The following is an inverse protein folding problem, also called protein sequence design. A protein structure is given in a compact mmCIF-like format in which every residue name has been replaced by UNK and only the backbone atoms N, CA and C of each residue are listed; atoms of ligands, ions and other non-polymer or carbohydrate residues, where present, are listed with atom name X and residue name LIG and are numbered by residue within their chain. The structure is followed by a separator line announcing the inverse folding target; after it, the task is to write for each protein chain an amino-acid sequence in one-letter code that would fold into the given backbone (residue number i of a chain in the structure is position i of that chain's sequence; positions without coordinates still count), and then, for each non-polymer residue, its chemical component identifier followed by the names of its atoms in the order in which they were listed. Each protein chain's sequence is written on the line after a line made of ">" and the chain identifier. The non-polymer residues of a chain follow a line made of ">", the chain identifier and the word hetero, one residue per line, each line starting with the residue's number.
data_IF_573241566096
#
_entry.id   IF_573241566096
#
_cell.length_a   1.000
_cell.length_b   1.000
_cell.length_c   1.000
_cell.angle_alpha   90.00
_cell.angle_beta   90.00
_cell.angle_gamma   90.00
#
_symmetry.space_group_name_H-M   'P 1'
#
loop_
_entity.id
_entity.type
_entity.pdbx_description
1 polymer ?
#
# COMPACT_ATOMS: atom_id res chain seq x y z
N UNK A 1 -2.33 -1.68 -17.34
CA UNK A 1 -1.11 -2.22 -17.31
C UNK A 1 -1.83 -3.21 -15.88
N UNK A 2 -2.64 -3.17 -14.90
CA UNK A 2 -3.13 -4.54 -14.35
C UNK A 2 -4.68 -5.48 -14.69
N UNK A 3 -5.03 -4.62 -16.10
CA UNK A 3 -6.25 -5.83 -16.62
C UNK A 3 -5.02 -7.05 -17.49
N UNK A 4 -3.63 -6.70 -17.64
CA UNK A 4 -2.87 -7.80 -18.68
C UNK A 4 -2.18 -8.82 -17.29
N UNK A 5 -2.19 -8.60 -15.92
CA UNK A 5 -1.57 -9.14 -14.74
C UNK A 5 -2.79 -10.46 -14.66
N UNK A 6 -4.15 -9.49 -14.12
CA UNK A 6 -5.23 -10.27 -13.90
C UNK A 6 -5.64 -11.11 -14.76
N UNK A 7 -5.46 -11.11 -16.32
CA UNK A 7 -5.77 -11.91 -17.28
C UNK A 7 -5.06 -13.28 -17.57
N UNK A 8 -3.72 -13.36 -16.57
CA UNK A 8 -2.69 -14.57 -16.45
C UNK A 8 -3.23 -14.96 -15.22
N UNK A 9 -3.04 -14.44 -13.70
CA UNK A 9 -3.55 -14.69 -12.53
C UNK A 9 -5.08 -14.37 -11.89
N UNK A 10 -6.02 -14.74 -12.41
CA UNK A 10 -6.93 -14.31 -11.88
C UNK A 10 -7.18 -14.62 -10.42
N UNK A 11 -6.95 -13.59 -9.39
CA UNK A 11 -6.98 -13.31 -7.69
C UNK A 11 -7.98 -12.36 -7.89
N UNK A 12 -8.31 -11.89 -6.35
CA UNK A 12 -8.86 -10.61 -5.85
C UNK A 12 -8.18 -9.56 -5.68
N UNK A 13 -8.06 -8.81 -7.00
CA UNK A 13 -7.39 -7.34 -7.58
C UNK A 13 -7.84 -6.21 -6.51
N UNK A 14 -9.12 -6.36 -5.93
CA UNK A 14 -9.81 -5.10 -5.06
C UNK A 14 -8.64 -4.71 -4.10
N UNK A 15 -8.81 -3.23 -4.18
CA UNK A 15 -8.17 -2.34 -2.82
C UNK A 15 -8.97 -1.74 -2.15
N UNK A 16 -9.19 -0.98 -0.84
CA UNK A 16 -10.11 -0.30 -0.36
C UNK A 16 -9.86 0.22 0.58
N UNK A 17 -10.46 1.25 0.88
CA UNK A 17 -10.22 2.24 2.00
C UNK A 17 -11.76 2.16 3.39
N UNK A 18 -11.66 1.67 4.47
CA UNK A 18 -12.26 2.38 5.32
C UNK A 18 -12.47 3.51 6.37
N UNK A 19 -12.80 4.04 6.40
CA UNK A 19 -13.17 5.53 7.26
C UNK A 19 -14.31 5.27 8.51
N UNK A 20 -13.52 5.46 9.84
CA UNK A 20 -14.50 5.02 10.68
C UNK A 20 -14.81 6.20 11.88
N UNK A 21 -16.24 6.55 12.06
CA UNK A 21 -16.36 7.75 12.75
C UNK A 21 -17.46 7.58 13.73
N UNK A 22 -17.31 8.09 14.46
CA UNK A 22 -18.58 8.61 16.00
C UNK A 22 -19.51 9.26 15.48
N UNK A 23 -20.94 9.21 16.14
CA UNK A 23 -22.18 9.72 16.08
C UNK A 23 -23.19 8.58 15.49
N UNK A 24 -24.63 8.97 14.90
CA UNK A 24 -25.28 8.76 14.39
C UNK A 24 -24.76 8.16 13.13
N UNK A 25 -25.37 6.84 12.42
CA UNK A 25 -25.18 6.70 10.64
C UNK A 25 -26.01 7.58 10.37
N UNK A 26 -25.53 8.18 9.05
CA UNK A 26 -26.49 8.47 8.01
C UNK A 26 -27.30 7.57 7.48
N UNK A 27 -28.64 8.32 7.21
CA UNK A 27 -29.31 7.58 5.88
C UNK A 27 -28.59 7.25 4.76
N UNK A 28 -28.57 6.06 4.41
CA UNK A 28 -27.90 5.83 2.95
C UNK A 28 -28.21 6.64 2.15
N UNK A 29 -30.00 7.07 2.02
CA UNK A 29 -30.36 7.71 0.95
C UNK A 29 -29.79 9.47 1.10
N UNK A 30 -29.05 9.43 2.19
CA UNK A 30 -28.44 11.28 2.53
C UNK A 30 -27.22 10.79 1.93
N UNK A 31 -26.46 9.58 2.08
CA UNK A 31 -24.98 9.40 1.74
C UNK A 31 -25.00 9.37 0.10
N UNK A 32 -25.91 8.93 -0.19
CA UNK A 32 -26.23 8.73 -1.75
C UNK A 32 -26.69 10.27 -2.62
N UNK A 33 -27.31 11.14 -1.90
CA UNK A 33 -27.39 12.77 -2.20
C UNK A 33 -26.17 13.25 -2.02
N UNK A 34 -25.71 13.19 -1.03
CA UNK A 34 -24.41 13.72 -1.02
C UNK A 34 -23.12 13.58 -2.14
N UNK A 35 -23.08 11.95 -2.17
CA UNK A 35 -22.43 11.35 -3.36
C UNK A 35 -22.57 11.93 -4.82
N UNK A 36 -24.00 12.12 -4.97
CA UNK A 36 -24.47 12.44 -6.45
C UNK A 36 -23.69 13.92 -6.35
N UNK A 37 -23.58 14.58 -5.79
CA UNK A 37 -22.57 16.36 -5.95
C UNK A 37 -21.03 15.91 -6.28
N UNK A 38 -20.36 14.77 -6.31
CA UNK A 38 -19.38 14.31 -6.57
C UNK A 38 -19.13 13.35 -7.84
N UNK A 39 -20.00 13.28 -8.22
CA UNK A 39 -20.16 12.17 -9.41
C UNK A 39 -19.39 12.52 -11.05
N UNK A 40 -20.08 14.05 -11.10
CA UNK A 40 -19.01 14.79 -12.17
C UNK A 40 -18.01 15.54 -12.26
N UNK A 41 -17.49 15.48 -10.46
CA UNK A 41 -16.03 16.02 -10.62
C UNK A 41 -15.10 14.08 -10.36
N UNK A 42 -15.88 13.10 -10.44
CA UNK A 42 -15.08 12.13 -10.32
C UNK A 42 -15.48 11.61 -11.70
N UNK A 43 -15.11 11.64 -12.96
CA UNK A 43 -15.77 10.96 -14.16
C UNK A 43 -15.48 9.58 -14.12
N UNK A 44 -14.73 8.98 -13.34
CA UNK A 44 -14.05 7.56 -13.31
C UNK A 44 -15.09 6.50 -12.65
N UNK A 45 -16.05 7.59 -11.52
CA UNK A 45 -16.77 6.65 -11.11
C UNK A 45 -18.30 5.88 -11.64
N UNK A 46 -18.51 6.78 -12.97
CA UNK A 46 -19.75 6.60 -13.97
C UNK A 46 -18.66 5.89 -15.09
N UNK A 47 -18.06 5.15 -15.53
CA UNK A 47 -16.92 5.16 -15.91
C UNK A 47 -16.53 3.20 -15.65
N UNK A 48 -16.83 2.77 -16.61
CA UNK A 48 -16.07 0.82 -16.66
C UNK A 48 -14.97 1.17 -18.08
N UNK A 49 -14.14 -0.03 -17.03
CA UNK A 49 -13.02 -0.43 -17.99
C UNK A 49 -13.44 -1.76 -18.93
N UNK A 50 -13.55 -1.55 -19.99
CA UNK A 50 -13.36 -2.68 -21.15
C UNK A 50 -12.72 -3.08 -22.55
N UNK A 51 -12.84 -4.22 -22.71
CA UNK A 51 -12.21 -4.97 -24.02
C UNK A 51 -11.16 -5.49 -22.76
N UNK A 52 -10.08 -6.26 -23.62
CA UNK A 52 -8.71 -7.04 -22.85
C UNK A 52 -7.54 -6.00 -23.32
N UNK A 53 -6.55 -6.45 -22.29
CA UNK A 53 -5.36 -5.83 -21.75
C UNK A 53 -4.86 -4.85 -23.00
N UNK A 54 -4.51 -5.29 -24.47
CA UNK A 54 -4.42 -4.66 -25.34
C UNK A 54 -5.09 -3.89 -25.62
N UNK A 55 -6.54 -4.11 -25.63
CA UNK A 55 -7.81 -2.93 -26.45
C UNK A 55 -8.31 -2.15 -25.28
N UNK A 56 -7.77 -2.58 -23.81
CA UNK A 56 -8.51 -1.84 -22.87
C UNK A 56 -8.76 0.15 -23.05
N UNK A 57 -10.43 0.35 -22.69
CA UNK A 57 -10.81 1.84 -23.07
C UNK A 57 -12.05 2.01 -21.74
N UNK A 58 -11.84 3.19 -21.45
CA UNK A 58 -12.74 3.53 -20.53
C UNK A 58 -14.00 4.12 -21.49
N UNK A 59 -15.25 3.71 -20.99
CA UNK A 59 -16.20 3.71 -21.62
C UNK A 59 -17.38 4.37 -20.01
N UNK A 60 -18.04 5.40 -20.57
CA UNK A 60 -19.38 5.84 -19.61
C UNK A 60 -20.39 4.59 -19.68
N UNK A 61 -20.67 4.49 -18.51
CA UNK A 61 -21.85 3.42 -17.95
C UNK A 61 -23.27 4.14 -18.19
N UNK A 62 -24.20 4.20 -19.79
CA UNK A 62 -25.52 4.95 -19.88
C UNK A 62 -26.49 4.29 -18.64
N UNK A 63 -26.12 3.29 -18.18
CA UNK A 63 -27.36 2.50 -16.83
C UNK A 63 -26.58 2.80 -15.35
N UNK A 64 -25.95 3.97 -15.40
CA UNK A 64 -24.95 4.42 -13.75
C UNK A 64 -25.90 4.55 -13.26
N UNK A 65 -26.46 4.00 -11.73
CA UNK A 65 -27.03 4.02 -10.86
C UNK A 65 -26.13 3.98 -9.11
N UNK A 66 -26.17 5.07 -8.63
CA UNK A 66 -25.83 4.96 -7.18
C UNK A 66 -26.37 4.40 -6.60
N UNK A 67 -27.37 4.17 -6.70
CA UNK A 67 -27.95 3.04 -5.53
C UNK A 67 -27.50 1.78 -5.66
N UNK A 68 -27.15 1.08 -6.94
CA UNK A 68 -26.54 -0.32 -7.17
C UNK A 68 -24.81 -0.25 -6.09
N UNK A 69 -23.98 1.01 -6.11
CA UNK A 69 -23.08 1.46 -6.05
C UNK A 69 -22.82 1.79 -4.26
N UNK A 70 -23.85 1.88 -3.88
CA UNK A 70 -23.91 2.69 -2.19
C UNK A 70 -25.24 1.98 -1.22
N UNK A 71 -24.37 0.78 -0.70
CA UNK A 71 -25.67 0.08 -0.37
C UNK A 71 -25.08 0.21 1.87
N UNK A 72 -26.11 0.00 2.33
CA UNK A 72 -26.00 -0.25 3.43
C UNK A 72 -25.78 -1.83 3.86
N UNK A 73 -25.17 -2.13 5.27
CA UNK A 73 -24.71 -3.03 5.70
C UNK A 73 -24.82 -2.96 7.27
N UNK A 74 -25.92 -3.50 7.92
CA UNK A 74 -25.86 -3.74 9.24
C UNK A 74 -25.28 -4.88 9.90
N UNK A 75 -24.28 -5.09 10.46
CA UNK A 75 -23.93 -5.76 11.33
C UNK A 75 -23.72 -6.28 12.81
N UNK A 76 -23.97 -7.49 13.13
CA UNK A 76 -24.39 -7.81 14.84
C UNK A 76 -23.42 -7.06 15.71
N UNK A 77 -23.94 -6.74 16.64
CA UNK A 77 -22.94 -5.63 17.82
C UNK A 77 -21.75 -6.77 18.39
N UNK A 78 -20.69 -6.00 18.85
CA UNK A 78 -19.37 -6.34 19.44
C UNK A 78 -18.82 -7.12 17.83
N UNK A 79 -19.01 -6.70 16.52
CA UNK A 79 -18.05 -7.38 15.81
C UNK A 79 -16.90 -6.76 15.51
N UNK A 80 -15.81 -7.28 16.00
CA UNK A 80 -14.47 -6.53 15.45
C UNK A 80 -14.78 -5.65 13.94
N UNK A 81 -14.10 -4.70 14.29
CA UNK A 81 -13.85 -4.10 12.68
C UNK A 81 -13.03 -4.36 11.28
N UNK A 82 -11.92 -5.12 12.00
CA UNK A 82 -11.60 -6.12 11.21
C UNK A 82 -12.34 -7.23 10.57
N UNK A 83 -13.18 -7.86 11.47
CA UNK A 83 -13.90 -9.01 10.94
C UNK A 83 -15.49 -8.49 10.05
N UNK A 84 -15.66 -7.15 10.53
CA UNK A 84 -16.94 -6.36 9.94
C UNK A 84 -16.15 -5.84 8.29
N UNK A 85 -14.42 -5.26 8.39
CA UNK A 85 -13.66 -5.36 6.67
C UNK A 85 -13.38 -5.95 5.68
N UNK A 86 -13.28 -7.52 6.36
CA UNK A 86 -12.80 -8.77 5.97
C UNK A 86 -14.18 -9.08 5.18
N UNK A 87 -15.24 -9.06 6.04
CA UNK A 87 -16.62 -9.52 5.23
C UNK A 87 -16.98 -8.97 4.14
N UNK A 88 -16.75 -7.38 4.06
CA UNK A 88 -16.98 -6.82 3.18
C UNK A 88 -16.03 -7.12 1.96
N UNK A 89 -14.82 -6.93 2.14
CA UNK A 89 -13.95 -7.34 1.34
C UNK A 89 -14.09 -8.63 0.65
N UNK A 90 -14.60 -9.44 1.06
CA UNK A 90 -14.91 -10.98 0.89
C UNK A 90 -16.27 -11.18 -0.12
N UNK A 91 -16.90 -9.91 -0.41
CA UNK A 91 -17.61 -10.40 -1.74
C UNK A 91 -16.47 -9.49 -2.88
N UNK A 92 -17.17 -10.61 -3.78
CA UNK A 92 -16.82 -10.20 -5.18
C UNK A 92 -17.44 -8.88 -5.65
N UNK A 93 -16.80 -7.91 -6.35
CA UNK A 93 -16.70 -6.63 -7.21
C UNK A 93 -18.21 -7.01 -8.32
N UNK A 94 -19.21 -6.83 -8.63
CA UNK A 94 -19.84 -7.03 -10.11
C UNK A 94 -19.12 -5.69 -11.22
N UNK A 95 -19.29 -6.90 -12.16
CA UNK A 95 -18.27 -6.16 -13.06
C UNK A 95 -19.04 -5.58 -14.27
N UNK A 96 -20.52 -5.83 -14.78
CA UNK A 96 -21.08 -5.36 -15.30
C UNK A 96 -21.71 -3.89 -15.42
N UNK A 97 -21.03 -3.25 -14.25
CA UNK A 97 -20.94 -1.98 -13.81
C UNK A 97 -19.69 -1.45 -13.76
N UNK A 98 -19.71 -0.18 -13.16
CA UNK A 98 -18.00 0.44 -12.73
C UNK A 98 -17.64 -0.21 -11.64
N UNK A 99 -16.58 -0.60 -11.94
CA UNK A 99 -16.05 -1.86 -11.06
C UNK A 99 -15.88 -1.05 -9.32
N UNK A 100 -16.41 -0.39 -9.27
CA UNK A 100 -16.34 0.23 -7.14
C UNK A 100 -17.39 0.06 -6.51
N UNK A 101 -17.39 0.04 -5.25
CA UNK A 101 -18.75 0.59 -4.13
C UNK A 101 -18.57 0.93 -3.05
N UNK A 102 -18.96 1.40 -2.49
CA UNK A 102 -19.18 1.95 -1.19
C UNK A 102 -20.28 1.46 -0.15
N UNK A 103 -20.25 0.93 0.72
CA UNK A 103 -20.63 0.36 1.74
C UNK A 103 -20.98 1.37 3.49
N UNK A 104 -21.97 1.82 3.42
CA UNK A 104 -22.15 2.61 4.97
C UNK A 104 -22.69 1.17 6.04
N UNK A 105 -22.02 1.47 7.15
CA UNK A 105 -21.07 0.17 7.90
C UNK A 105 -22.06 0.65 9.24
N UNK A 106 -22.64 0.03 9.94
CA UNK A 106 -23.23 -0.21 11.30
C UNK A 106 -23.75 -0.99 11.92
N UNK A 107 -23.97 -0.82 13.39
CA UNK A 107 -24.58 -1.78 14.24
C UNK A 107 -23.57 -2.22 15.25
N UNK A 108 -22.27 -2.63 14.78
CA UNK A 108 -21.33 -3.26 15.50
C UNK A 108 -21.08 -2.73 16.67
N UNK A 109 -20.92 -0.89 16.92
CA UNK A 109 -20.49 -0.30 17.93
C UNK A 109 -21.86 1.05 18.25
N UNK A 110 -22.21 0.96 19.43
CA UNK A 110 -23.67 1.75 19.27
C UNK A 110 -22.72 3.18 19.04
N UNK A 111 -23.43 4.19 18.50
CA UNK A 111 -23.15 5.58 18.01
C UNK A 111 -21.61 5.45 17.39
N UNK A 112 -21.69 4.47 16.24
CA UNK A 112 -20.65 4.66 15.33
C UNK A 112 -20.83 3.98 13.98
N UNK A 113 -20.23 4.17 13.22
CA UNK A 113 -20.57 3.94 11.87
C UNK A 113 -19.23 3.79 10.66
N UNK A 114 -19.18 3.11 9.80
CA UNK A 114 -18.26 2.96 9.15
C UNK A 114 -18.46 3.05 7.34
N UNK A 115 -17.81 4.19 6.85
CA UNK A 115 -17.72 4.00 5.38
C UNK A 115 -16.65 3.06 4.87
N UNK A 116 -17.05 2.31 3.81
CA UNK A 116 -15.93 0.90 3.48
C UNK A 116 -15.96 1.18 2.04
N UNK A 117 -14.57 1.94 0.80
CA UNK A 117 -15.14 2.58 0.09
C UNK A 117 -14.29 0.85 -1.26
N UNK A 118 -14.86 0.69 -1.77
CA UNK A 118 -13.48 -0.65 -3.00
C UNK A 118 -13.58 -0.07 -4.00
N UNK A 119 -12.83 -0.49 -4.74
CA UNK A 119 -12.74 -0.58 -5.80
C UNK A 119 -11.71 -1.37 -6.90
N UNK A 120 -11.84 -2.10 -8.31
CA UNK A 120 -10.82 -2.77 -8.42
C UNK A 120 -9.62 -2.03 -9.12
N UNK A 121 -8.63 -2.78 -8.51
CA UNK A 121 -7.12 -2.62 -9.01
C UNK A 121 -6.85 -2.26 -10.53
N UNK A 122 -7.81 -2.50 -11.42
CA UNK A 122 -7.50 -2.15 -12.54
C UNK A 122 -7.67 -0.92 -12.95
N UNK A 123 -8.95 0.09 -12.00
CA UNK A 123 -9.43 1.05 -12.27
C UNK A 123 -9.02 1.95 -11.59
N UNK A 124 -8.23 1.61 -10.03
CA UNK A 124 -7.86 2.39 -9.45
C UNK A 124 -6.51 2.16 -8.62
N UNK A 125 -5.26 2.41 -8.57
CA UNK A 125 -4.24 2.65 -7.65
C UNK A 125 -4.46 2.95 -5.99
N UNK A 126 -3.50 2.68 -4.90
CA UNK A 126 -3.91 3.16 -3.51
C UNK A 126 -3.61 4.11 -3.71
N UNK A 127 -3.13 5.75 -4.61
CA UNK A 127 -3.04 6.84 -4.89
C UNK A 127 -4.54 7.32 -4.92
N UNK A 128 -4.84 7.34 -6.29
CA UNK A 128 -6.29 7.18 -6.69
C UNK A 128 -7.42 7.15 -6.12
N UNK A 129 -7.30 6.07 -5.52
CA UNK A 129 -8.61 5.08 -4.46
C UNK A 129 -8.30 6.09 -3.08
N UNK A 130 -7.04 6.36 -2.44
CA UNK A 130 -7.09 7.33 -1.74
C UNK A 130 -7.52 8.48 -1.89
N UNK A 131 -7.44 9.46 -2.83
CA UNK A 131 -7.96 10.43 -3.93
C UNK A 131 -9.49 10.66 -3.89
N UNK A 132 -10.30 9.33 -4.16
CA UNK A 132 -11.67 9.22 -4.27
C UNK A 132 -11.91 9.29 -3.02
N UNK A 133 -11.12 8.00 -2.13
CA UNK A 133 -12.29 8.22 -0.87
C UNK A 133 -12.12 9.94 0.12
N UNK A 134 -10.94 10.31 -0.24
CA UNK A 134 -10.88 11.95 0.70
C UNK A 134 -11.82 12.64 0.16
N UNK A 135 -11.76 12.86 -1.52
CA UNK A 135 -13.14 13.62 -1.95
C UNK A 135 -14.43 13.28 -1.47
N UNK A 136 -14.76 12.31 -1.54
CA UNK A 136 -15.96 11.59 -1.06
C UNK A 136 -16.50 12.19 0.63
N UNK A 137 -15.05 11.75 1.59
CA UNK A 137 -15.38 12.25 2.82
C UNK A 137 -15.45 13.36 2.91
N UNK A 138 -14.59 14.44 2.27
CA UNK A 138 -14.10 15.59 2.96
C UNK A 138 -15.03 16.77 1.51
N UNK A 139 -15.59 16.28 1.20
CA UNK A 139 -16.08 17.41 -0.12
C UNK A 139 -15.12 17.81 -0.86
N UNK A 140 -13.97 17.88 -0.43
CA UNK A 140 -13.07 18.89 -1.36
C UNK A 140 -12.87 18.16 -2.51
N UNK A 141 -13.27 19.60 -3.33
CA UNK A 141 -13.60 19.24 -4.99
C UNK A 141 -12.13 19.15 -5.50
N UNK A 142 -11.60 18.05 -6.42
CA UNK A 142 -10.30 18.34 -7.18
C UNK A 142 -10.21 19.75 -7.58
N UNK A 143 -9.03 19.89 -7.67
CA UNK A 143 -8.63 21.16 -8.50
C UNK A 143 -7.45 20.32 -9.66
N UNK A 144 -8.81 19.98 -11.00
CA UNK A 144 -8.06 19.62 -11.99
C UNK A 144 -8.99 18.25 -12.06
N UNK A 145 -9.62 17.95 -13.32
CA UNK A 145 -10.34 16.80 -13.85
C UNK A 145 -9.28 16.23 -14.96
N UNK A 146 -8.36 15.59 -14.63
CA UNK A 146 -7.32 15.00 -16.18
C UNK A 146 -7.92 13.62 -16.60
N UNK A 147 -9.00 13.76 -17.06
CA UNK A 147 -9.07 12.56 -18.07
C UNK A 147 -7.79 11.73 -18.53
N UNK A 148 -7.30 10.85 -19.02
CA UNK A 148 -6.68 10.09 -19.12
C UNK A 148 -5.76 10.89 -20.52
N UNK A 149 -5.22 11.62 -21.01
CA UNK A 149 -5.21 12.22 -22.52
C UNK A 149 -3.77 10.77 -22.69
N UNK A 150 -4.25 10.32 -23.94
CA UNK A 150 -2.86 9.71 -24.54
C UNK A 150 -1.84 10.41 -24.54
N UNK A 151 -0.80 10.89 -23.63
CA UNK A 151 0.06 11.50 -24.55
C UNK A 151 0.66 11.74 -26.05
N UNK A 152 1.08 12.29 -27.13
CA UNK A 152 1.64 12.19 -28.24
C UNK A 152 3.29 12.06 -28.04
N UNK A 153 3.70 11.79 -28.86
CA UNK A 153 5.34 11.14 -28.99
C UNK A 153 5.87 10.19 -28.62
N UNK A 154 5.36 8.53 -28.61
CA UNK A 154 5.72 7.45 -28.03
C UNK A 154 6.78 6.87 -28.25
N UNK A 155 7.54 7.59 -29.50
CA UNK A 155 8.56 6.37 -29.95
C UNK A 155 10.36 6.45 -29.79
N UNK A 156 10.21 7.88 -29.66
CA UNK A 156 11.81 8.40 -29.36
C UNK A 156 12.49 8.54 -28.24
N UNK A 157 11.34 8.86 -26.85
CA UNK A 157 12.10 8.54 -25.80
C UNK A 157 11.97 7.10 -24.56
N UNK A 158 11.28 6.68 -25.38
CA UNK A 158 11.14 5.28 -24.82
C UNK A 158 12.63 4.16 -24.71
N UNK A 159 12.96 4.35 -25.92
CA UNK A 159 14.52 3.43 -26.03
C UNK A 159 15.81 4.55 -25.11
N UNK A 160 15.64 5.33 -24.88
CA UNK A 160 16.56 6.02 -23.68
C UNK A 160 15.81 5.49 -22.03
N UNK A 161 15.35 5.75 -22.07
CA UNK A 161 14.39 5.29 -20.78
C UNK A 161 14.30 3.44 -20.77
N UNK A 162 14.11 2.80 -21.84
CA UNK A 162 14.64 1.21 -21.35
C UNK A 162 15.96 0.94 -20.66
N UNK A 163 16.81 1.88 -21.53
CA UNK A 163 18.33 1.39 -21.01
C UNK A 163 18.79 1.49 -19.93
N UNK A 164 17.64 2.50 -19.32
CA UNK A 164 17.64 3.07 -17.54
C UNK A 164 17.42 1.90 -16.66
N UNK A 165 16.03 1.67 -17.24
CA UNK A 165 15.10 0.81 -17.06
C UNK A 165 15.72 -0.86 -16.59
N UNK A 166 16.75 -1.14 -18.12
CA UNK A 166 17.14 -2.23 -17.91
C UNK A 166 18.80 -2.48 -16.94
N UNK A 167 19.18 -1.54 -16.98
CA UNK A 167 20.53 -1.08 -15.55
C UNK A 167 19.89 -1.13 -13.70
N UNK A 168 18.71 -0.33 -13.77
CA UNK A 168 18.10 -0.43 -12.65
C UNK A 168 17.42 -1.95 -11.93
N UNK A 169 16.64 -2.35 -12.96
CA UNK A 169 16.39 -4.42 -13.06
C UNK A 169 17.99 -5.25 -13.21
N UNK A 170 18.72 -4.81 -13.94
CA UNK A 170 19.79 -5.37 -13.19
C UNK A 170 20.71 -5.12 -12.12
N UNK A 171 20.63 -4.19 -11.42
CA UNK A 171 20.91 -4.54 -10.22
C UNK A 171 20.28 -4.64 -9.00
N UNK A 172 18.76 -5.19 -9.26
CA UNK A 172 17.70 -5.64 -8.47
C UNK A 172 17.61 -7.27 -8.70
N UNK A 173 18.30 -7.96 -9.23
CA UNK A 173 18.51 -9.30 -9.45
C UNK A 173 18.84 -9.73 -7.75
N UNK A 174 18.09 -9.92 -6.99
CA UNK A 174 17.81 -11.34 -6.20
C UNK A 174 17.83 -12.29 -6.35
N UNK A 175 19.01 -13.42 -5.70
CA UNK A 175 18.51 -14.27 -6.37
C UNK A 175 17.39 -14.78 -4.68
N UNK A 176 16.21 -14.96 -5.28
CA UNK A 176 14.94 -16.19 -4.49
C UNK A 176 15.11 -15.66 -3.34
N UNK A 177 13.79 -14.84 -3.19
CA UNK A 177 13.36 -14.73 -1.77
C UNK A 177 12.07 -15.70 -1.37
N UNK A 178 12.53 -15.85 -0.71
CA UNK A 178 11.82 -17.09 -0.76
C UNK A 178 11.17 -18.00 1.45
N UNK A 179 9.82 -18.02 1.49
CA UNK A 179 9.68 -18.49 2.48
C UNK A 179 9.00 -19.62 2.46
N UNK A 180 9.66 -20.96 3.05
CA UNK A 180 8.70 -22.00 2.89
C UNK A 180 7.25 -22.44 3.99
N UNK A 181 6.69 -21.53 3.05
CA UNK A 181 5.25 -21.81 4.15
C UNK A 181 4.26 -22.29 2.83
N UNK A 182 3.12 -23.15 2.67
CA UNK A 182 1.88 -23.00 1.72
C UNK A 182 1.12 -21.73 2.23
N UNK A 183 0.23 -21.19 1.44
CA UNK A 183 -0.15 -19.92 1.39
C UNK A 183 -1.41 -20.44 0.99
N UNK A 184 -2.61 -19.47 1.48
CA UNK A 184 -3.99 -20.03 0.89
C UNK A 184 -4.83 -18.97 -0.01
N UNK A 185 -4.03 -18.14 -0.03
CA UNK A 185 -4.71 -17.11 -0.83
C UNK A 185 -5.65 -16.16 0.08
N UNK A 186 -6.28 -16.54 0.94
CA UNK A 186 -7.08 -16.08 1.80
C UNK A 186 -6.58 -14.95 2.32
N UNK A 187 -6.98 -13.76 2.67
CA UNK A 187 -6.59 -12.50 3.76
C UNK A 187 -7.47 -12.59 4.54
N UNK A 188 -6.34 -11.96 5.77
CA UNK A 188 -6.57 -11.63 7.13
C UNK A 188 -6.15 -10.40 7.06
N UNK A 189 -6.92 -9.44 7.56
CA UNK A 189 -6.86 -7.56 8.20
C UNK A 189 -6.49 -7.55 9.70
N UNK A 190 -5.13 -7.16 9.40
CA UNK A 190 -4.19 -6.66 11.31
C UNK A 190 -4.36 -4.95 10.84
N UNK A 191 -5.05 -4.37 12.08
CA UNK A 191 -4.59 -2.95 12.32
C UNK A 191 -3.53 -2.40 13.26
N UNK A 192 -3.06 -1.41 13.20
CA UNK A 192 -1.92 -1.12 14.17
C UNK A 192 -2.15 0.39 14.68
N UNK A 193 -2.00 1.15 15.18
CA UNK A 193 -1.95 2.01 15.65
C UNK A 193 -0.90 2.70 15.60
N UNK A 194 0.40 3.80 14.96
CA UNK A 194 1.20 4.17 14.75
C UNK A 194 1.55 5.80 14.85
N UNK A 195 1.94 6.73 16.00
CA UNK A 195 2.32 7.88 15.83
C UNK A 195 3.26 8.12 14.88
N UNK A 196 3.03 9.00 14.09
CA UNK A 196 4.03 9.29 13.17
C UNK A 196 5.31 10.19 13.78
N UNK A 197 5.34 10.86 14.90
CA UNK A 197 5.83 11.73 15.77
C UNK A 197 7.03 9.92 16.41
N UNK A 198 6.74 8.37 16.36
CA UNK A 198 7.30 8.00 17.09
C UNK A 198 8.64 7.30 16.11
N UNK A 199 7.62 7.37 14.71
CA UNK A 199 8.62 7.04 13.47
C UNK A 199 9.55 8.08 13.25
N UNK A 200 9.03 9.19 13.49
CA UNK A 200 10.29 10.65 12.93
C UNK A 200 11.28 10.46 14.23
N UNK A 201 11.37 10.31 15.23
CA UNK A 201 12.01 10.40 16.58
C UNK A 201 12.70 9.30 16.39
N UNK A 202 12.80 8.01 15.55
CA UNK A 202 14.01 6.90 15.31
C UNK A 202 14.49 7.56 14.11
N UNK A 203 14.44 7.83 13.33
CA UNK A 203 14.72 8.10 11.68
C UNK A 203 15.63 9.39 11.66
N UNK A 204 14.94 10.61 12.73
CA UNK A 204 15.68 12.19 12.20
C UNK A 204 17.02 12.19 12.66
N UNK A 205 17.39 11.74 13.64
CA UNK A 205 18.57 11.69 14.14
C UNK A 205 19.47 11.08 13.28
N UNK A 206 19.48 10.11 12.64
CA UNK A 206 20.32 9.63 11.67
C UNK A 206 19.76 10.07 9.91
N UNK A 207 19.35 11.08 10.02
CA UNK A 207 19.31 11.40 8.60
C UNK A 207 17.84 11.23 7.97
N UNK A 208 17.09 10.52 8.25
CA UNK A 208 16.07 9.34 7.87
C UNK A 208 14.63 10.51 8.54
N UNK A 209 13.54 9.66 7.21
CA UNK A 209 12.25 10.04 7.18
C UNK A 209 11.35 8.88 8.11
N UNK A 210 9.59 9.25 8.42
CA UNK A 210 8.90 8.01 9.10
C UNK A 210 8.83 6.79 8.23
N UNK A 211 9.05 7.10 6.82
CA UNK A 211 9.13 5.91 5.62
C UNK A 211 9.98 4.91 6.16
N UNK A 212 11.48 5.36 6.21
CA UNK A 212 12.91 4.48 6.55
C UNK A 212 12.14 3.75 7.88
N UNK A 213 11.73 4.45 8.58
CA UNK A 213 11.84 3.77 10.00
C UNK A 213 10.56 2.97 10.01
N UNK A 214 9.77 3.09 9.38
CA UNK A 214 8.71 2.04 9.09
C UNK A 214 9.31 0.96 8.13
N UNK A 215 9.69 1.02 7.69
CA UNK A 215 10.14 -0.02 6.71
C UNK A 215 11.63 -0.80 7.85
N UNK A 216 12.43 -0.03 8.28
CA UNK A 216 12.78 -0.85 9.14
C UNK A 216 12.06 -1.57 10.34
N UNK A 217 11.20 -1.08 10.91
CA UNK A 217 10.25 -1.98 11.65
C UNK A 217 9.95 -3.10 10.82
N UNK A 218 9.04 -3.11 9.71
CA UNK A 218 8.58 -3.88 8.87
C UNK A 218 9.55 -5.14 8.78
N UNK A 219 11.28 -4.58 8.77
CA UNK A 219 12.18 -5.56 8.80
C UNK A 219 12.55 -6.60 9.45
N UNK A 220 12.49 -5.81 11.01
CA UNK A 220 12.41 -6.27 12.22
C UNK A 220 11.10 -7.30 12.71
N UNK A 221 9.71 -6.73 12.45
CA UNK A 221 8.74 -7.84 11.95
C UNK A 221 9.05 -9.17 11.54
N UNK A 222 9.48 -9.18 10.13
CA UNK A 222 9.84 -10.37 9.72
C UNK A 222 10.83 -11.06 10.38
N UNK A 223 11.70 -10.39 11.15
CA UNK A 223 12.56 -11.32 11.72
C UNK A 223 12.35 -11.76 12.58
N UNK A 224 11.70 -10.99 13.84
CA UNK A 224 10.63 -12.01 14.99
C UNK A 224 9.24 -13.07 14.50
N UNK A 225 8.93 -12.62 13.33
CA UNK A 225 8.24 -13.44 13.05
C UNK A 225 8.63 -14.97 12.25
N UNK A 226 9.65 -14.89 11.79
CA UNK A 226 10.30 -15.34 11.36
C UNK A 226 11.26 -16.49 12.37
N UNK A 227 11.37 -15.94 13.32
CA UNK A 227 12.43 -16.57 14.67
C UNK A 227 10.98 -17.36 15.53
N UNK A 228 9.91 -16.42 15.39
CA UNK A 228 8.62 -16.98 16.54
C UNK A 228 8.07 -18.31 16.01
N UNK A 229 7.77 -18.08 14.38
CA UNK A 229 7.25 -19.33 13.52
C UNK A 229 8.03 -20.47 13.13
N UNK A 230 9.66 -20.25 13.05
CA UNK A 230 10.73 -21.69 12.77
C UNK A 230 10.52 -21.27 10.81
N UNK A 231 9.47 -20.58 10.53
CA UNK A 231 9.82 -20.18 8.81
C UNK A 231 10.92 -19.65 8.43
N UNK A 232 11.52 -20.08 7.80
CA UNK A 232 13.20 -19.18 7.29
C UNK A 232 13.39 -18.80 6.02
N UNK A 233 13.35 -17.53 6.44
CA UNK A 233 14.00 -16.22 5.60
C UNK A 233 14.66 -16.24 4.56
N UNK A 234 14.96 -16.66 3.02
CA UNK A 234 16.56 -16.63 2.59
C UNK A 234 16.38 -15.23 1.67
N UNK A 235 16.97 -14.48 1.78
CA UNK A 235 17.40 -13.23 1.00
C UNK A 235 15.88 -12.02 0.99
N UNK A 236 15.03 -12.09 2.05
CA UNK A 236 14.20 -11.52 1.78
C UNK A 236 14.14 -10.30 1.15
N UNK A 237 13.11 -9.83 0.21
CA UNK A 237 12.46 -8.60 -0.45
C UNK A 237 11.36 -8.23 -0.40
N UNK A 238 11.21 -7.17 0.00
CA UNK A 238 9.82 -6.41 -0.39
C UNK A 238 9.60 -5.89 -1.63
N UNK A 239 8.42 -5.51 -2.55
CA UNK A 239 8.05 -4.48 -3.43
C UNK A 239 7.67 -3.75 -2.48
N UNK A 240 8.00 -2.29 -2.67
CA UNK A 240 7.32 -1.21 -2.88
C UNK A 240 6.56 -0.42 -3.67
N UNK A 241 5.46 0.00 -3.69
CA UNK A 241 4.10 0.47 -4.20
C UNK A 241 5.05 2.39 -4.05
N UNK A 242 5.15 2.91 -4.97
CA UNK A 242 5.26 4.12 -4.90
C UNK A 242 4.28 4.84 -6.24
N UNK A 243 3.84 5.89 -5.66
CA UNK A 243 2.91 7.20 -6.28
C UNK A 243 4.02 7.39 -7.50
N UNK A 244 3.36 6.71 -8.84
CA UNK A 244 4.16 7.90 -10.53
C UNK A 244 4.24 9.20 -10.41
N UNK A 245 3.37 9.40 -9.96
CA UNK A 245 2.75 11.05 -10.23
C UNK A 245 3.75 11.58 -9.16
N UNK A 246 3.91 13.01 -10.02
CA UNK A 246 4.72 14.25 -9.91
C UNK A 246 4.23 15.19 -8.95
N UNK A 247 4.10 15.82 -7.78
CA UNK A 247 4.14 16.93 -7.22
C UNK A 247 2.98 17.26 -7.62
N UNK A 248 3.18 18.49 -9.05
CA UNK A 248 2.65 19.19 -9.83
C UNK A 248 1.45 18.96 -11.10
N UNK A 249 1.69 17.28 -10.74
CA UNK A 249 0.48 16.76 -11.50
C UNK A 249 -0.87 16.74 -11.11
N UNK A 250 -2.10 16.95 -12.08
CA UNK A 250 -3.41 16.99 -10.94
C UNK A 250 -3.60 15.74 -10.95
N UNK A 251 -4.33 15.47 -9.51
CA UNK A 251 -5.40 14.89 -9.34
C UNK A 251 -5.84 13.67 -10.15
N UNK A 252 -5.33 12.83 -10.48
CA UNK A 252 -5.79 11.88 -11.77
C UNK A 252 -6.34 10.45 -11.55
N UNK A 253 -7.11 9.74 -11.99
CA UNK A 253 -7.51 8.94 -12.30
C UNK A 253 -6.70 7.67 -12.98
N UNK A 254 -7.11 6.58 -12.31
CA UNK A 254 -6.20 5.00 -12.72
C UNK A 254 -5.19 4.97 -12.18
N UNK A 255 -4.55 4.36 -12.87
CA UNK A 255 -3.28 4.04 -12.52
C UNK A 255 -1.94 4.56 -12.87
N UNK A 256 -1.09 4.83 -11.52
CA UNK A 256 0.24 5.48 -11.80
C UNK A 256 1.15 5.69 -10.50
N UNK A 257 0.89 3.92 -10.86
CA UNK A 257 2.28 3.37 -9.65
C UNK A 257 2.69 2.48 -10.39
N UNK A 258 4.16 2.50 -9.70
CA UNK A 258 5.69 1.67 -9.82
C UNK A 258 6.19 0.62 -8.53
N UNK A 259 6.48 -0.41 -8.74
CA UNK A 259 6.52 -0.98 -8.04
C UNK A 259 8.08 -1.35 -7.79
N UNK A 260 9.26 -1.04 -6.85
CA UNK A 260 10.01 -1.01 -6.61
C UNK A 260 10.69 -2.13 -5.85
N UNK A 261 11.98 -2.73 -6.15
CA UNK A 261 12.01 -4.29 -4.99
C UNK A 261 13.00 -3.39 -3.92
N UNK A 262 12.99 -3.91 -2.66
CA UNK A 262 14.04 -4.13 -1.69
C UNK A 262 13.72 -4.97 -0.69
N UNK A 263 15.71 -4.91 -1.14
CA UNK A 263 16.17 -6.22 -0.30
C UNK A 263 16.52 -5.57 0.90
N UNK A 264 16.09 -6.60 1.93
CA UNK A 264 15.95 -6.40 3.36
C UNK A 264 17.49 -6.91 4.10
N UNK A 265 18.47 -6.31 4.82
CA UNK A 265 19.03 -7.13 5.63
C UNK A 265 18.86 -8.10 6.66
N UNK A 266 19.62 -9.01 6.49
CA UNK A 266 19.56 -10.41 7.34
C UNK A 266 19.06 -9.74 8.84
N UNK A 267 18.80 -11.31 9.41
CA UNK A 267 18.53 -11.37 10.72
C UNK A 267 19.54 -11.15 11.82
N UNK A 268 20.67 -11.37 11.50
CA UNK A 268 21.68 -10.82 11.90
C UNK A 268 22.13 -9.19 12.47
N UNK A 269 22.01 -8.26 11.65
CA UNK A 269 21.79 -6.84 11.21
C UNK A 269 21.00 -6.14 12.51
N UNK A 270 21.73 -5.30 13.07
CA UNK A 270 20.97 -4.70 14.47
C UNK A 270 19.97 -3.88 13.90
N UNK A 271 18.72 -3.34 14.97
CA UNK A 271 18.02 -2.34 14.25
C UNK A 271 18.30 -1.48 14.14
N UNK A 272 19.35 -0.38 14.41
CA UNK A 272 19.74 0.64 13.76
C UNK A 272 20.81 0.12 12.66
N UNK A 273 21.36 -0.84 12.25
CA UNK A 273 22.42 -1.38 11.11
C UNK A 273 21.07 -1.40 9.81
N UNK A 274 19.56 -1.41 10.05
CA UNK A 274 18.93 -1.74 8.95
C UNK A 274 18.41 -0.69 8.78
N UNK A 275 18.14 0.75 9.70
CA UNK A 275 17.72 1.40 9.49
C UNK A 275 18.72 2.58 9.09
N UNK A 276 19.82 2.71 9.19
CA UNK A 276 20.56 3.13 8.41
C UNK A 276 20.93 2.80 7.03
N UNK A 277 21.02 1.39 6.50
CA UNK A 277 21.08 0.74 5.55
C UNK A 277 19.84 1.61 4.59
N UNK A 278 18.15 1.43 4.97
CA UNK A 278 17.14 1.61 4.31
C UNK A 278 17.34 3.20 4.32
N UNK A 279 17.86 4.37 4.81
CA UNK A 279 18.11 5.93 4.70
C UNK A 279 19.34 6.17 3.57
N UNK A 280 20.21 5.07 3.88
CA UNK A 280 21.48 5.27 2.70
C UNK A 280 20.44 4.58 1.09
N UNK A 281 19.90 3.97 0.90
CA UNK A 281 19.11 3.12 -0.09
C UNK A 281 17.80 4.22 -0.68
N UNK A 282 17.28 4.96 0.50
CA UNK A 282 16.30 6.10 0.20
C UNK A 282 17.14 7.15 -0.24
N UNK A 283 17.68 7.61 -0.07
CA UNK A 283 18.60 8.87 -0.18
C UNK A 283 19.31 8.27 -2.22
N UNK A 284 19.68 6.96 -1.96
CA UNK A 284 20.09 6.48 -3.54
C UNK A 284 18.78 6.71 -4.45
N UNK A 285 17.93 5.76 -3.79
CA UNK A 285 16.69 6.04 -4.86
C UNK A 285 16.04 7.48 -5.45
N UNK A 286 15.80 8.37 -4.27
CA UNK A 286 15.71 9.48 -4.99
C UNK A 286 15.60 10.01 -6.31
N UNK A 287 17.02 10.08 -6.83
CA UNK A 287 17.75 10.17 -8.13
C UNK A 287 17.01 9.52 -9.41
N UNK A 288 16.81 8.47 -9.08
CA UNK A 288 15.93 7.31 -9.94
C UNK A 288 14.56 7.25 -10.23
N UNK A 289 14.13 8.49 -8.86
CA UNK A 289 12.79 8.15 -9.24
C UNK A 289 11.92 9.04 -10.01
N UNK A 290 12.56 9.75 -10.67
CA UNK A 290 12.32 10.83 -11.39
C UNK A 290 12.17 10.28 -13.10
N UNK A 291 13.53 9.06 -13.38
CA UNK A 291 13.35 8.14 -14.25
C UNK A 291 12.40 7.32 -14.65
N UNK A 292 12.07 6.41 -12.99
CA UNK A 292 11.09 5.85 -12.96
C UNK A 292 9.57 6.34 -13.30
N UNK A 293 9.11 7.65 -12.52
CA UNK A 293 7.89 8.03 -13.01
C UNK A 293 7.82 8.74 -14.62
N UNK A 294 8.95 9.08 -15.32
CA UNK A 294 8.82 8.94 -16.77
C UNK A 294 8.53 7.71 -17.38
N UNK A 295 8.83 6.58 -16.87
CA UNK A 295 8.74 5.35 -17.38
C UNK A 295 6.91 4.92 -17.44
N UNK A 296 6.27 5.14 -15.95
CA UNK A 296 5.46 4.62 -16.01
C UNK A 296 4.48 5.30 -16.84
N UNK A 297 4.46 6.96 -16.84
CA UNK A 297 3.53 7.84 -18.20
C UNK A 297 4.64 7.71 -19.59
N UNK A 298 4.91 7.05 -19.71
CA UNK A 298 5.42 6.78 -21.53
C UNK A 298 5.76 5.40 -21.89
N UNK A 299 5.48 4.25 -21.07
CA UNK A 299 5.59 2.83 -21.14
C UNK A 299 4.00 2.17 -22.00
N UNK A 300 4.15 1.11 -23.09
CA UNK A 300 2.61 1.30 -23.46
C UNK A 300 2.45 -0.14 -22.24
N UNK A 301 0.84 -0.07 -22.13
CA UNK A 301 0.52 -0.40 -20.74
C UNK A 301 0.85 -1.88 -20.84
N UNK A 302 1.18 -3.05 -21.43
CA UNK A 302 1.62 -4.08 -21.44
C UNK A 302 3.02 -4.70 -21.27
N UNK A 303 4.07 -3.53 -21.60
CA UNK A 303 5.65 -3.51 -20.78
C UNK A 303 5.46 -3.20 -19.63
N UNK A 304 4.44 -2.15 -19.10
CA UNK A 304 4.41 -1.82 -18.24
C UNK A 304 3.89 -2.92 -17.12
N UNK A 305 2.84 -3.81 -17.23
CA UNK A 305 2.02 -4.86 -16.84
C UNK A 305 3.11 -6.26 -16.70
N UNK A 306 4.08 -6.37 -17.88
CA UNK A 306 4.95 -7.00 -17.81
C UNK A 306 6.01 -6.90 -16.90
N UNK A 307 6.64 -5.79 -16.50
CA UNK A 307 7.60 -4.86 -15.69
C UNK A 307 6.83 -5.50 -14.25
N UNK A 308 5.76 -4.73 -13.74
CA UNK A 308 5.40 -5.39 -12.73
C UNK A 308 5.15 -6.44 -12.17
N UNK A 309 4.55 -7.54 -13.11
CA UNK A 309 4.41 -8.74 -12.72
C UNK A 309 5.70 -9.52 -12.20
N UNK A 310 6.96 -9.01 -13.57
CA UNK A 310 8.23 -9.52 -12.87
C UNK A 310 8.84 -8.85 -11.45
N UNK A 311 8.45 -7.59 -11.56
CA UNK A 311 8.81 -6.65 -9.64
C UNK A 311 7.84 -7.53 -8.86
N UNK A 312 6.69 -8.15 -8.71
CA UNK A 312 6.01 -8.81 -8.12
C UNK A 312 6.11 -9.97 -7.72
N UNK A 313 6.35 -10.53 -8.70
CA UNK A 313 7.08 -12.47 -8.51
C UNK A 313 7.48 -12.93 -7.34
N UNK A 314 6.31 -13.87 -7.15
CA UNK A 314 6.88 -14.08 -5.33
C UNK A 314 8.24 -15.05 -5.38
N UNK A 315 8.68 -15.57 -6.08
CA UNK A 315 10.00 -15.49 -5.87
C UNK A 315 11.46 -14.82 -6.00
N UNK A 316 10.44 -13.06 -5.88
CA UNK A 316 11.75 -12.61 -5.66
C UNK A 316 11.66 -11.65 -5.06
N UNK A 317 10.16 -11.35 -4.11
CA UNK A 317 9.97 -10.86 -2.78
C UNK A 317 8.63 -11.38 -2.27
N UNK A 318 8.59 -11.44 -0.99
CA UNK A 318 7.80 -12.13 -0.13
C UNK A 318 6.93 -11.53 0.37
N UNK A 319 6.58 -9.89 0.01
CA UNK A 319 5.46 -9.04 0.33
C UNK A 319 5.67 -7.81 -0.19
N UNK A 320 4.90 -7.08 0.52
CA UNK A 320 5.04 -5.70 -0.07
C UNK A 320 4.78 -4.02 0.92
N UNK A 321 4.95 -3.20 0.43
CA UNK A 321 4.60 -1.61 1.75
C UNK A 321 4.23 -0.83 0.90
N UNK A 322 3.78 0.13 0.92
CA UNK A 322 2.88 1.17 0.56
C UNK A 322 2.93 2.44 1.95
N UNK A 323 3.19 3.25 1.43
CA UNK A 323 2.64 4.74 2.37
C UNK A 323 1.83 5.50 1.58
N UNK A 324 0.45 5.95 2.35
CA UNK A 324 -0.30 6.95 1.67
C UNK A 324 -0.83 7.73 2.31
N UNK A 325 -0.92 9.10 1.52
CA UNK A 325 -1.24 10.42 2.58
C UNK A 325 -2.71 10.78 2.39
N UNK A 326 -3.16 10.47 3.50
CA UNK A 326 -4.29 10.97 4.11
C UNK A 326 -4.30 12.51 4.35
N UNK A 327 -4.83 13.43 3.63
CA UNK A 327 -5.12 14.72 4.51
C UNK A 327 -6.35 15.04 4.60
N UNK A 328 -6.86 15.44 6.35
CA UNK A 328 -8.38 16.04 6.27
C UNK A 328 -8.62 16.92 5.54
N UNK A 329 -10.18 17.11 5.15
CA UNK A 329 -10.69 18.53 4.89
C UNK A 329 -11.89 18.62 5.56
N UNK A 330 -12.48 19.89 5.24
CA UNK A 330 -13.84 20.23 5.85
C UNK A 330 -14.69 19.74 5.89
N UNK A 331 -14.79 18.52 5.30
CA UNK A 331 -16.13 17.74 5.66
C UNK A 331 -16.48 16.79 6.56
N UNK A 332 -16.67 15.34 6.28
CA UNK A 332 -16.23 14.46 7.21
C UNK A 332 -15.21 14.41 7.91
N UNK A 333 -15.14 13.81 9.06
CA UNK A 333 -13.70 14.20 9.79
C UNK A 333 -13.65 12.54 10.24
N UNK A 334 -12.87 11.41 9.45
CA UNK A 334 -12.93 10.35 10.68
C UNK A 334 -12.33 10.20 11.51
N UNK A 335 -12.25 9.61 12.76
CA UNK A 335 -11.52 9.29 13.75
C UNK A 335 -10.37 8.17 13.20
N UNK A 336 -10.50 7.72 12.15
CA UNK A 336 -9.76 6.35 11.95
C UNK A 336 -10.25 6.03 10.31
N UNK A 337 -8.78 5.69 9.82
CA UNK A 337 -8.99 5.58 8.10
C UNK A 337 -8.10 4.05 8.07
N UNK A 338 -7.82 3.38 7.96
CA UNK A 338 -6.96 2.34 6.95
C UNK A 338 -7.44 2.23 5.65
N UNK A 339 -6.58 1.67 4.76
CA UNK A 339 -6.40 1.15 3.81
C UNK A 339 -5.91 -0.32 3.68
N UNK A 340 -6.60 -0.90 2.76
CA UNK A 340 -6.71 -2.77 2.08
C UNK A 340 -5.85 -2.61 0.72
N UNK A 341 -4.33 -2.47 0.86
CA UNK A 341 -3.80 -3.00 -0.63
C UNK A 341 -4.14 -4.41 -1.11
N UNK A 342 -4.24 -4.64 -2.01
CA UNK A 342 -4.17 -6.27 -2.30
C UNK A 342 -2.93 -6.97 -2.33
N UNK A 343 -3.72 -8.28 -1.72
CA UNK A 343 -2.73 -9.41 -1.33
C UNK A 343 -2.13 -10.02 -2.68
N UNK A 344 -0.80 -9.99 -3.80
CA UNK A 344 -0.88 -10.18 -4.69
C UNK A 344 -0.65 -12.08 -4.36
N UNK A 345 -1.06 -13.22 -5.17
CA UNK A 345 -1.31 -14.49 -4.74
C UNK A 345 0.47 -14.67 -4.58
N UNK A 346 1.09 -16.04 -3.77
CA UNK A 346 2.33 -16.17 -3.36
C UNK A 346 2.89 -15.37 -2.13
N UNK A 347 2.52 -13.99 -1.64
CA UNK A 347 2.82 -13.00 -1.24
C UNK A 347 2.26 -13.32 0.40
N UNK A 348 3.53 -13.12 1.73
CA UNK A 348 3.28 -13.22 3.05
C UNK A 348 2.27 -12.39 3.41
N UNK A 349 2.52 -11.01 3.18
CA UNK A 349 1.74 -10.07 3.78
C UNK A 349 1.78 -8.59 2.35
N UNK A 350 1.17 -7.82 2.60
CA UNK A 350 1.25 -5.99 2.56
C UNK A 350 0.77 -5.41 3.36
N UNK A 351 1.94 -4.23 3.15
CA UNK A 351 1.39 -3.42 4.95
C UNK A 351 1.21 -1.96 3.65
N UNK A 352 0.21 -1.77 4.12
CA UNK A 352 -0.08 -0.10 3.90
C UNK A 352 0.01 0.75 5.49
N UNK A 353 0.86 2.06 5.31
CA UNK A 353 0.92 2.84 6.17
C UNK A 353 0.18 4.04 5.48
N UNK A 354 -1.10 4.39 6.20
CA UNK A 354 -1.47 5.77 5.95
C UNK A 354 -1.30 6.62 7.09
N UNK A 355 -0.72 7.80 6.35
CA UNK A 355 -0.28 9.15 7.12
C UNK A 355 -1.77 9.77 7.22
N UNK A 356 -2.44 10.34 8.63
CA UNK A 356 -3.41 11.04 8.46
C UNK A 356 -3.29 11.98 9.80
N UNK A 357 -2.84 13.37 9.19
CA UNK A 357 -2.66 14.37 10.53
C UNK A 357 -1.05 14.04 11.10
N UNK A 358 -1.37 13.80 12.18
CA UNK A 358 0.14 13.54 13.26
C UNK A 358 0.06 12.26 13.62
N UNK A 359 -1.17 11.08 12.96
CA UNK A 359 -1.36 9.59 12.97
C UNK A 359 -0.93 9.24 12.21
N UNK A 360 -0.36 7.66 12.34
CA UNK A 360 -0.39 6.94 11.28
C UNK A 360 -1.01 5.39 11.17
N UNK A 361 -1.93 5.37 10.57
CA UNK A 361 -2.57 4.20 11.01
C UNK A 361 -1.87 2.78 9.66
N UNK A 362 -1.07 1.23 10.53
CA UNK A 362 -1.02 0.62 9.79
C UNK A 362 -2.19 -0.22 9.32
N UNK A 363 -2.40 -1.28 8.52
CA UNK A 363 -2.90 -2.30 7.86
C UNK A 363 -1.76 -3.53 7.34
N UNK A 364 -2.05 -4.13 7.65
CA UNK A 364 -1.59 -5.00 7.37
C UNK A 364 -2.77 -6.32 7.02
N UNK A 365 -2.18 -6.55 5.27
CA UNK A 365 -3.13 -7.70 4.89
C UNK A 365 -2.14 -9.03 4.62
N UNK A 366 -2.68 -10.14 5.73
CA UNK A 366 -1.76 -11.27 5.66
C UNK A 366 -2.38 -12.19 4.95
N UNK A 367 -1.76 -13.14 4.65
CA UNK A 367 -2.08 -14.49 3.83
C UNK A 367 -2.58 -15.19 5.47
N UNK A 368 -3.73 -15.73 5.50
CA UNK A 368 -4.77 -15.89 6.86
C UNK A 368 -3.98 -17.82 6.67
N UNK A 369 -3.06 -18.15 5.80
CA UNK A 369 -2.80 -19.83 6.21
C UNK A 369 -1.08 -19.29 7.20
N UNK A 370 -0.77 -18.15 6.90
CA UNK A 370 0.49 -17.85 7.56
C UNK A 370 1.04 -18.09 8.77
N UNK A 371 1.77 -18.86 9.38
CA UNK A 371 1.97 -19.34 10.39
C UNK A 371 1.84 -18.25 12.04
N UNK A 372 1.54 -17.78 12.79
CA UNK A 372 1.71 -16.54 13.68
C UNK A 372 1.28 -15.59 12.89
N UNK A 373 0.43 -15.47 11.75
CA UNK A 373 0.04 -14.30 11.04
C UNK A 373 -0.84 -13.64 11.63
N UNK A 374 -1.75 -13.89 12.93
CA UNK A 374 -2.31 -12.78 13.42
C UNK A 374 -1.45 -11.96 14.14
N UNK A 375 -0.14 -12.22 14.68
CA UNK A 375 0.65 -11.11 15.59
C UNK A 375 1.93 -10.64 14.69
N UNK A 376 1.33 -10.40 13.64
CA UNK A 376 2.38 -9.71 12.62
C UNK A 376 2.33 -8.47 13.17
N UNK A 377 0.83 -7.69 13.81
CA UNK A 377 0.88 -6.53 13.92
C UNK A 377 1.83 -6.18 15.16
N UNK A 378 2.00 -7.20 16.35
CA UNK A 378 2.30 -7.18 17.42
C UNK A 378 4.28 -7.18 17.30
N UNK A 379 4.56 -8.09 15.84
CA UNK A 379 5.37 -8.19 15.97
C UNK A 379 6.22 -7.18 15.13
N UNK A 380 5.43 -6.38 14.51
CA UNK A 380 5.62 -4.84 14.32
C UNK A 380 5.76 -3.75 15.59
N UNK A 381 5.33 -3.52 15.97
CA UNK A 381 5.09 -2.94 17.39
C UNK A 381 6.19 -3.01 18.36
N UNK A 382 6.43 -4.03 18.64
CA UNK A 382 7.84 -4.67 19.64
C UNK A 382 8.89 -4.25 18.49
N UNK A 383 9.30 -4.44 17.22
CA UNK A 383 10.50 -4.45 16.41
C UNK A 383 10.16 -2.35 16.64
N UNK A 384 9.26 -1.92 16.30
CA UNK A 384 9.31 -0.26 16.44
C UNK A 384 9.40 -0.05 17.81
N UNK A 385 9.18 -0.61 18.85
CA UNK A 385 9.76 0.10 19.89
C UNK A 385 11.45 0.13 19.93
N UNK A 386 12.05 -1.52 19.52
CA UNK A 386 13.38 -1.92 19.43
C UNK A 386 14.25 -1.04 18.78
N UNK A 387 13.14 0.39 17.92
CA UNK A 387 14.60 1.15 17.07
C UNK A 387 14.49 2.25 18.12
N UNK A 388 13.33 2.65 19.13
CA UNK A 388 13.33 3.62 19.72
C UNK A 388 14.36 3.24 20.74
N UNK A 389 14.54 2.18 21.48
CA UNK A 389 16.52 1.48 22.43
C UNK A 389 17.71 2.42 21.64
N UNK A 390 17.82 3.69 22.70
CA UNK A 390 19.13 3.79 22.14
C UNK A 390 20.52 2.49 21.98
N UNK A 391 21.32 2.49 20.85
CA UNK A 391 22.43 1.39 21.55
C UNK A 391 23.37 2.04 22.56
N UNK A 392 23.57 0.38 23.68
CA UNK A 392 24.53 0.37 24.53
C UNK A 392 25.76 1.67 24.28
N UNK A 393 26.54 1.79 24.95
CA UNK A 393 27.57 3.07 24.50
C UNK A 393 28.47 1.95 24.26
N UNK A 394 29.63 1.96 23.10
CA UNK A 394 30.57 0.76 22.25
C UNK A 394 31.70 1.94 23.07
N UNK A 395 31.90 0.54 24.76
CA UNK A 395 32.99 0.47 25.47
C UNK A 395 34.04 0.03 24.72
N UNK A 396 35.19 1.34 24.25
CA UNK A 396 35.80 0.79 23.87
C UNK A 396 36.79 -0.31 24.38
N UNK A 397 37.09 -1.64 23.61
CA UNK A 397 37.95 -2.46 24.10
C UNK A 397 39.30 -2.08 24.17
N UNK A 398 39.68 -2.07 25.31
CA UNK A 398 41.24 -1.66 25.66
C UNK A 398 42.07 -2.53 24.72
N UNK A 399 42.78 -1.64 24.15
CA UNK A 399 43.64 -2.77 23.36
C UNK A 399 44.92 -3.41 24.62
N UNK A 400 44.66 -4.50 24.07
CA UNK A 400 45.25 -5.74 25.16
C UNK A 400 46.77 -4.93 25.86
N UNK A 401 46.82 -4.99 26.59
CA UNK A 401 48.48 -3.87 27.47
C UNK A 401 49.36 -5.08 27.17
N UNK A 402 50.70 -4.23 27.03
CA UNK A 402 51.95 -4.85 26.28
C UNK A 402 52.21 -5.23 27.84
N UNK A 403 52.78 -6.69 28.07
CA UNK A 403 53.23 -6.85 29.02
C UNK A 403 54.26 -6.30 29.33
N UNK A 404 54.70 -5.77 30.66
CA UNK A 404 56.13 -5.60 31.06
C UNK A 404 57.71 -6.67 30.66
N UNK A 405 57.97 -6.65 29.79
CA UNK A 405 59.39 -7.62 29.42
C UNK A 405 60.47 -6.77 30.59
N UNK A 406 60.42 -7.35 31.64
CA UNK A 406 61.11 -7.85 32.32
C UNK A 406 62.91 -8.61 32.43
N UNK A 407 64.18 -7.59 32.82
CA UNK A 407 64.48 -6.08 32.19
C UNK A 407 65.77 -7.43 31.52
#
# INVERSE_FOLDING_TARGET
>A
MFLGWEERDPGRSDVSGIAHFEGAPPRVEDLRAWLAGFVDVLPGLTCRLTGSSRRARWVHDPHFDLARHVVEVEVPRDTPLEAVAASVLDRPLERDRPDWDLSLIHGYEPGCYSLCYRVHHCCQDGGAASHTLRTVLTGATPTGTSRPEPLPGRAVRAAGLMGRLLGEIAGTSVAGATAATPLSGRRRLLYAHVDRARLRRVAQPLGGGPNEAHLAALTGMLHRWSAASGVRLHRPALFLAVDARRPDDPPSWGNRVLALRLPLLGASSSPRERLVDLIARGAAAQGHRAAARDLVRWLPGRLCGWLLGRQLHPRHVIGGSTTLLFTPGAGLDPKFVAFHPALPPGHLFVAALLVHGTSAQLCLVVDEALPLGERMADFYLQALAHLETPAPPVIPTQPPRAEPIHP
#
